data_IF_400184237653
#
_entry.id   IF_400184237653
#
_cell.length_a   1.000
_cell.length_b   1.000
_cell.length_c   1.000
_cell.angle_alpha   90.00
_cell.angle_beta   90.00
_cell.angle_gamma   90.00
#
_symmetry.space_group_name_H-M   'P 1'
#
loop_
_entity.id
_entity.type
_entity.pdbx_description
1 polymer ?
#
# COMPACT_ATOMS: atom_id res chain seq x y z
N UNK A 1 1.16 -8.23 9.67
CA UNK A 1 1.68 -7.74 8.24
C UNK A 1 1.22 -6.26 7.45
N UNK A 2 1.54 -5.93 6.82
CA UNK A 2 0.95 -4.55 6.34
C UNK A 2 -0.49 -4.72 5.87
N UNK A 3 -0.41 -5.46 5.38
CA UNK A 3 -1.91 -5.68 4.69
C UNK A 3 -2.79 -6.11 5.64
N UNK A 4 -2.72 -6.72 6.56
CA UNK A 4 -3.81 -6.81 7.88
C UNK A 4 -3.71 -5.70 8.35
N UNK A 5 -2.84 -5.24 8.59
CA UNK A 5 -3.16 -3.71 9.53
C UNK A 5 -3.94 -2.75 8.35
N UNK A 6 -4.21 -2.68 6.63
CA UNK A 6 -4.82 -1.62 5.98
C UNK A 6 -5.86 -2.46 6.71
N UNK A 7 -6.42 -4.07 6.39
CA UNK A 7 -7.49 -4.37 6.24
C UNK A 7 -8.18 -4.06 7.62
N UNK A 8 -7.62 -4.19 8.55
CA UNK A 8 -8.40 -3.84 10.28
C UNK A 8 -8.59 -2.43 10.40
N UNK A 9 -7.65 -1.40 9.67
CA UNK A 9 -7.94 -0.43 10.00
C UNK A 9 -9.17 0.22 8.92
N UNK A 10 -9.46 -0.06 7.94
CA UNK A 10 -10.88 -0.51 7.02
C UNK A 10 -11.71 -0.83 7.18
N UNK A 11 -11.63 -1.81 8.08
CA UNK A 11 -12.90 -2.67 8.64
C UNK A 11 -13.94 -2.00 9.36
N UNK A 12 -15.18 -2.33 8.50
CA UNK A 12 -16.50 -1.50 8.84
C UNK A 12 -16.56 -0.20 8.20
N UNK A 13 -15.65 0.28 8.04
CA UNK A 13 -15.93 1.92 7.31
C UNK A 13 -16.38 1.84 5.92
N UNK A 14 -17.21 3.09 5.64
CA UNK A 14 -17.70 3.07 4.29
C UNK A 14 -16.12 4.12 3.91
N UNK A 15 -16.67 4.56 2.15
CA UNK A 15 -16.15 4.90 1.75
C UNK A 15 -15.93 6.43 2.60
N UNK A 16 -17.25 6.97 2.46
CA UNK A 16 -17.27 8.76 2.93
C UNK A 16 -16.55 8.53 4.34
N UNK A 17 -16.61 7.69 5.37
CA UNK A 17 -16.32 7.75 6.89
C UNK A 17 -14.59 7.50 6.55
N UNK A 18 -14.01 6.34 5.59
CA UNK A 18 -12.92 6.17 5.05
C UNK A 18 -12.06 7.67 4.93
N UNK A 19 -12.62 8.49 3.98
CA UNK A 19 -12.91 9.79 3.17
C UNK A 19 -12.17 11.08 4.53
N UNK A 20 -12.78 11.09 5.20
CA UNK A 20 -13.34 11.65 6.87
C UNK A 20 -12.09 11.53 7.49
N UNK A 21 -11.57 10.30 7.64
CA UNK A 21 -10.76 10.22 8.73
C UNK A 21 -8.86 10.12 8.14
N UNK A 22 -8.61 11.12 8.32
CA UNK A 22 -6.88 11.30 7.78
C UNK A 22 -6.22 10.96 8.46
N UNK A 23 -6.74 10.18 9.88
CA UNK A 23 -5.14 9.11 10.70
C UNK A 23 -5.24 7.84 10.00
N UNK A 24 -6.59 7.49 9.61
CA UNK A 24 -6.84 5.86 9.25
C UNK A 24 -6.26 5.87 8.06
N UNK A 25 -6.37 7.31 7.04
CA UNK A 25 -5.87 7.40 5.88
C UNK A 25 -4.35 7.44 5.48
N UNK A 26 -3.90 8.22 6.89
CA UNK A 26 -2.23 8.20 6.73
C UNK A 26 -2.17 7.03 7.19
N UNK A 27 -2.29 6.17 8.12
CA UNK A 27 -1.80 4.60 8.53
C UNK A 27 -1.69 3.93 7.48
N UNK A 28 -2.86 3.78 6.36
CA UNK A 28 -2.89 3.58 5.81
C UNK A 28 -1.90 3.77 4.12
N UNK A 29 -1.73 5.07 3.92
CA UNK A 29 -0.49 5.48 2.97
C UNK A 29 0.87 4.79 3.87
N UNK A 30 0.98 5.11 4.72
CA UNK A 30 2.43 4.10 5.57
C UNK A 30 2.49 2.92 5.20
N UNK A 31 1.69 2.16 5.50
CA UNK A 31 1.61 0.83 5.08
C UNK A 31 1.99 0.20 3.76
N UNK A 32 1.17 0.65 2.83
CA UNK A 32 1.71 0.85 1.22
C UNK A 32 2.50 1.26 0.71
N UNK A 33 3.15 2.63 1.86
CA UNK A 33 4.74 2.64 1.28
C UNK A 33 5.83 1.71 1.83
N UNK A 34 5.30 1.40 2.80
CA UNK A 34 6.27 -0.03 3.13
C UNK A 34 6.57 -0.99 2.53
N UNK A 35 5.58 -1.04 1.27
CA UNK A 35 4.73 -2.59 0.80
C UNK A 35 5.44 -2.36 -0.19
N UNK A 36 5.84 -1.09 -1.23
CA UNK A 36 5.93 -0.28 -2.33
C UNK A 36 7.74 -0.77 -2.15
N UNK A 37 8.24 -0.25 -0.85
CA UNK A 37 9.46 -0.15 -0.83
C UNK A 37 10.00 -1.64 -0.80
N UNK A 38 9.37 -2.69 -0.12
CA UNK A 38 9.65 -3.80 0.28
C UNK A 38 9.55 -4.49 -1.74
N UNK A 39 8.85 -4.06 -2.21
CA UNK A 39 8.70 -4.51 -4.18
C UNK A 39 9.83 -4.13 -4.55
N UNK A 40 9.88 -2.55 -4.22
CA UNK A 40 11.70 -2.05 -5.11
C UNK A 40 12.93 -3.08 -4.80
N UNK A 41 12.80 -3.47 -3.31
CA UNK A 41 14.54 -3.87 -2.98
C UNK A 41 14.38 -5.48 -3.07
N UNK A 42 13.30 -6.10 -3.14
CA UNK A 42 12.97 -7.76 -3.73
C UNK A 42 13.48 -7.30 -5.23
N UNK A 43 13.32 -6.47 -5.95
CA UNK A 43 13.75 -6.34 -7.42
C UNK A 43 13.32 -7.91 -8.41
N UNK A 44 13.91 -8.39 -9.12
CA UNK A 44 13.77 -9.62 -10.33
C UNK A 44 13.17 -10.80 -9.26
N UNK A 45 13.19 -11.01 -7.63
CA UNK A 45 12.87 -12.07 -7.33
C UNK A 45 11.76 -11.94 -7.24
N UNK A 46 10.63 -10.93 -6.92
CA UNK A 46 9.15 -11.24 -6.65
C UNK A 46 9.09 -11.52 -7.58
N UNK A 47 8.92 -11.04 -8.62
CA UNK A 47 8.65 -11.35 -10.67
C UNK A 47 8.72 -12.70 -10.61
N UNK A 48 9.77 -13.83 -9.86
CA UNK A 48 9.92 -14.83 -10.30
C UNK A 48 9.52 -15.91 -9.11
N UNK A 49 9.15 -15.60 -8.05
CA UNK A 49 8.67 -16.23 -7.23
C UNK A 49 7.18 -15.65 -7.30
N UNK A 50 6.31 -14.74 -7.85
CA UNK A 50 5.40 -14.78 -7.60
C UNK A 50 4.99 -13.98 -8.91
N UNK A 51 4.70 -14.57 -10.08
CA UNK A 51 4.64 -13.78 -11.53
C UNK A 51 3.37 -13.72 -12.06
N UNK A 52 2.08 -13.85 -11.46
CA UNK A 52 0.61 -13.29 -11.50
C UNK A 52 0.86 -11.95 -10.99
N UNK A 53 1.58 -10.99 -10.02
CA UNK A 53 1.14 -9.76 -9.21
C UNK A 53 2.06 -8.84 -10.26
N UNK A 54 1.16 -7.78 -10.04
CA UNK A 54 1.44 -6.55 -11.20
C UNK A 54 2.51 -5.56 -10.61
N UNK A 55 3.81 -6.44 -10.23
CA UNK A 55 4.89 -5.61 -9.80
C UNK A 55 5.29 -4.32 -9.78
N UNK A 56 4.86 -3.98 -10.97
CA UNK A 56 5.67 -2.63 -11.71
C UNK A 56 4.53 -1.42 -10.86
N UNK A 57 3.11 -2.29 -11.06
CA UNK A 57 1.94 -0.96 -10.12
C UNK A 57 2.77 -0.91 -8.51
N UNK A 58 2.60 -1.88 -7.90
CA UNK A 58 3.24 -2.29 -6.63
C UNK A 58 3.98 -1.12 -6.24
N UNK A 59 5.25 -1.27 -7.05
CA UNK A 59 6.63 -0.16 -6.97
C UNK A 59 5.63 0.92 -7.27
N UNK A 60 5.36 1.41 -8.21
CA UNK A 60 4.76 2.67 -8.95
C UNK A 60 3.85 3.47 -7.74
N UNK A 61 3.15 2.39 -6.89
CA UNK A 61 2.05 3.43 -6.52
C UNK A 61 2.93 4.30 -4.85
N UNK A 62 4.19 4.11 -4.42
CA UNK A 62 5.05 4.59 -3.37
C UNK A 62 5.28 6.32 -3.94
N UNK A 63 5.26 6.38 -5.43
CA UNK A 63 5.89 7.49 -6.14
C UNK A 63 4.68 8.19 -5.73
N UNK A 64 2.86 7.76 -5.94
CA UNK A 64 2.24 8.69 -6.38
C UNK A 64 1.65 9.37 -4.90
N UNK A 65 2.26 7.98 -3.65
CA UNK A 65 2.04 8.88 -2.15
C UNK A 65 2.45 9.69 -1.58
N UNK A 66 4.03 9.65 -2.13
CA UNK A 66 5.19 10.73 -2.13
C UNK A 66 4.94 11.96 -2.50
N UNK A 67 4.57 11.95 -3.43
CA UNK A 67 3.85 13.72 -4.20
C UNK A 67 2.64 14.39 -3.55
N UNK A 68 2.08 13.75 -2.80
CA UNK A 68 0.52 14.23 -2.29
C UNK A 68 0.43 14.51 -1.18
N UNK A 69 1.51 15.01 -0.88
CA UNK A 69 1.80 15.39 0.60
C UNK A 69 2.08 17.26 0.43
#
# INVERSE_FOLDING_TARGET
MNIDRILAYTAGLTADAFAADERTQDAAKRCLQRLSEAAVKLGPVAEEAMPQHAWAGIRSIGNVLRQRL
#
